data_IF_403018585270
#
_entry.id   IF_403018585270
#
_cell.length_a   1.000
_cell.length_b   1.000
_cell.length_c   1.000
_cell.angle_alpha   90.00
_cell.angle_beta   90.00
_cell.angle_gamma   90.00
#
_symmetry.space_group_name_H-M   'P 1'
#
loop_
_entity.id
_entity.type
_entity.pdbx_description
1 polymer ?
#
# COMPACT_ATOMS: atom_id res chain seq x y z
N UNK A 1 -23.56 -40.18 2.57
CA UNK A 1 -23.48 -39.14 1.68
C UNK A 1 -24.93 -38.20 1.51
N UNK A 2 -26.19 -38.94 1.78
CA UNK A 2 -27.24 -38.50 1.64
C UNK A 2 -27.32 -37.29 3.15
N UNK A 3 -27.10 -37.15 3.89
CA UNK A 3 -26.73 -35.92 4.98
C UNK A 3 -26.39 -34.74 4.31
N UNK A 4 -24.73 -35.21 3.76
CA UNK A 4 -24.03 -34.15 3.37
C UNK A 4 -24.59 -33.47 1.77
N UNK A 5 -25.51 -34.05 1.58
CA UNK A 5 -26.20 -33.56 -0.31
C UNK A 5 -27.42 -32.69 0.17
N UNK A 6 -27.82 -33.19 1.45
CA UNK A 6 -29.23 -32.24 2.51
C UNK A 6 -29.10 -31.24 2.86
N UNK A 7 -28.00 -31.11 3.63
CA UNK A 7 -27.31 -30.30 4.44
C UNK A 7 -27.07 -29.15 3.45
N UNK A 8 -26.28 -29.66 2.36
CA UNK A 8 -25.82 -28.25 1.63
C UNK A 8 -26.49 -27.69 0.57
N UNK A 9 -27.56 -28.59 0.46
CA UNK A 9 -28.78 -28.16 -0.36
C UNK A 9 -29.97 -27.12 0.92
N UNK A 10 -29.87 -27.73 1.25
CA UNK A 10 -31.03 -27.04 2.69
C UNK A 10 -30.29 -26.08 3.00
N UNK A 11 -29.10 -25.65 3.34
CA UNK A 11 -28.43 -24.36 3.89
C UNK A 11 -28.39 -23.41 2.36
N UNK A 12 -27.96 -23.67 1.10
CA UNK A 12 -27.77 -23.01 -0.09
C UNK A 12 -29.22 -22.54 -0.38
N UNK A 13 -30.44 -23.42 -0.43
CA UNK A 13 -32.37 -22.76 -0.60
C UNK A 13 -32.32 -21.62 0.46
N UNK A 14 -32.04 -22.38 1.63
CA UNK A 14 -32.73 -21.32 2.95
C UNK A 14 -31.78 -19.82 2.78
N UNK A 15 -30.49 -19.77 2.14
CA UNK A 15 -29.85 -18.45 1.86
C UNK A 15 -30.44 -18.13 0.66
N UNK A 16 -30.90 -18.55 -0.75
CA UNK A 16 -31.79 -18.41 -1.48
C UNK A 16 -32.85 -17.66 -1.51
N UNK A 17 -33.79 -17.94 -0.14
CA UNK A 17 -34.88 -17.17 0.34
C UNK A 17 -34.80 -16.01 1.13
N UNK A 18 -33.63 -16.13 1.57
CA UNK A 18 -33.40 -14.70 2.18
C UNK A 18 -32.74 -13.94 1.30
N UNK A 19 -32.69 -14.09 0.18
CA UNK A 19 -32.58 -13.18 -1.05
C UNK A 19 -31.07 -13.12 -1.77
N UNK A 20 -30.27 -13.87 -1.24
CA UNK A 20 -28.64 -14.01 -1.39
C UNK A 20 -28.79 -14.66 -3.16
N UNK A 21 -27.33 -13.97 -3.70
CA UNK A 21 -27.58 -14.36 -5.11
C UNK A 21 -27.20 -16.01 -4.69
N UNK A 22 -27.28 -16.76 -6.07
CA UNK A 22 -27.24 -18.25 -6.10
C UNK A 22 -25.82 -18.05 -5.89
N UNK A 23 -24.65 -17.44 -6.06
CA UNK A 23 -22.97 -17.84 -5.84
C UNK A 23 -22.91 -18.08 -4.47
N UNK A 24 -23.56 -17.00 -3.46
CA UNK A 24 -23.41 -16.73 -2.26
C UNK A 24 -24.06 -17.75 -1.45
N UNK A 25 -25.36 -18.48 -1.87
CA UNK A 25 -26.18 -19.16 -1.62
C UNK A 25 -25.77 -20.40 -1.54
N UNK A 26 -24.83 -20.89 -2.54
CA UNK A 26 -24.12 -21.94 -2.87
C UNK A 26 -22.71 -21.98 -2.24
N UNK A 27 -22.22 -21.12 -1.92
CA UNK A 27 -21.04 -20.69 -0.94
C UNK A 27 -21.37 -20.83 0.81
N UNK A 28 -22.49 -20.59 0.62
CA UNK A 28 -23.08 -21.02 2.42
C UNK A 28 -23.20 -22.43 2.51
N UNK A 29 -24.01 -22.80 1.50
CA UNK A 29 -24.10 -24.32 1.59
C UNK A 29 -23.05 -25.00 1.51
N UNK A 30 -21.76 -24.91 0.86
CA UNK A 30 -20.35 -25.52 1.23
C UNK A 30 -20.08 -25.40 2.71
N UNK A 31 -20.04 -24.01 2.65
CA UNK A 31 -19.12 -23.55 3.93
C UNK A 31 -20.10 -23.86 5.71
N UNK A 32 -21.00 -24.45 4.92
CA UNK A 32 -22.22 -24.79 6.61
C UNK A 32 -22.19 -26.21 6.54
N UNK A 33 -21.54 -27.48 5.32
CA UNK A 33 -20.99 -28.46 5.09
C UNK A 33 -20.08 -29.06 6.65
N UNK A 34 -18.96 -27.94 6.74
CA UNK A 34 -17.47 -28.28 7.06
C UNK A 34 -17.77 -28.85 8.77
N UNK A 35 -17.31 -29.38 8.98
CA UNK A 35 -17.59 -29.89 10.81
C UNK A 35 -16.26 -28.98 11.55
N UNK A 36 -16.47 -28.99 12.40
CA UNK A 36 -15.19 -28.33 13.62
C UNK A 36 -14.58 -29.58 14.81
N UNK A 37 -13.28 -29.13 14.87
CA UNK A 37 -12.42 -29.94 16.03
C UNK A 37 -13.57 -30.47 17.07
N UNK A 38 -14.66 -29.73 17.59
CA UNK A 38 -15.25 -29.63 18.65
C UNK A 38 -16.06 -31.12 18.49
N UNK A 39 -16.35 -31.65 17.05
CA UNK A 39 -17.05 -32.57 17.11
C UNK A 39 -16.40 -34.07 16.98
N UNK A 40 -15.01 -34.10 16.89
CA UNK A 40 -13.68 -35.00 17.01
C UNK A 40 -14.06 -35.21 18.32
N UNK A 41 -13.88 -33.87 19.38
CA UNK A 41 -13.63 -34.32 20.88
C UNK A 41 -14.59 -35.00 21.25
N UNK A 42 -16.52 -34.36 20.89
CA UNK A 42 -17.61 -34.65 21.80
C UNK A 42 -17.57 -36.43 21.20
N UNK A 43 -16.90 -37.03 19.49
CA UNK A 43 -16.92 -38.41 19.24
C UNK A 43 -16.06 -39.14 20.33
N UNK A 44 -14.49 -38.97 20.72
CA UNK A 44 -13.67 -38.71 21.60
C UNK A 44 -14.02 -39.44 22.89
N UNK A 45 -15.31 -38.22 23.81
CA UNK A 45 -15.66 -39.12 25.20
C UNK A 45 -16.58 -39.80 25.01
N UNK A 46 -17.57 -40.02 23.70
CA UNK A 46 -18.65 -40.91 23.31
C UNK A 46 -17.85 -41.96 23.24
N UNK A 47 -16.93 -42.15 22.73
CA UNK A 47 -16.09 -43.74 22.40
C UNK A 47 -15.62 -44.57 24.00
N UNK A 48 -14.82 -42.99 24.91
CA UNK A 48 -14.60 -43.19 26.07
C UNK A 48 -15.49 -43.69 27.25
N UNK A 49 -16.71 -42.92 26.85
CA UNK A 49 -17.79 -43.46 27.74
C UNK A 49 -18.49 -44.71 27.20
N UNK A 50 -17.93 -45.19 26.13
CA UNK A 50 -18.85 -46.43 25.64
C UNK A 50 -20.41 -46.66 25.26
N UNK A 51 -20.85 -44.94 25.07
CA UNK A 51 -21.54 -44.56 24.36
C UNK A 51 -21.19 -45.18 22.85
N UNK A 52 -20.59 -45.38 22.19
CA UNK A 52 -20.10 -45.32 20.81
C UNK A 52 -19.25 -46.46 20.55
N UNK A 53 -19.79 -47.14 19.72
CA UNK A 53 -19.00 -48.55 19.44
C UNK A 53 -17.63 -48.17 18.46
N UNK A 54 -16.67 -48.75 18.23
CA UNK A 54 -15.13 -47.81 16.86
C UNK A 54 -15.51 -48.38 15.71
N UNK A 55 -16.39 -48.84 15.63
CA UNK A 55 -16.98 -48.79 14.11
C UNK A 55 -17.85 -47.54 13.44
N UNK A 56 -18.74 -46.75 14.66
CA UNK A 56 -19.46 -46.20 14.71
C UNK A 56 -18.56 -44.82 15.00
N UNK A 57 -17.84 -44.64 15.48
CA UNK A 57 -16.69 -43.49 16.09
C UNK A 57 -16.04 -43.33 14.81
N UNK A 58 -15.11 -44.45 14.24
CA UNK A 58 -14.65 -44.35 12.88
C UNK A 58 -15.12 -44.11 11.81
N UNK A 59 -16.70 -44.58 11.55
CA UNK A 59 -17.35 -43.70 10.25
C UNK A 59 -17.75 -42.15 10.90
N UNK A 60 -17.97 -41.98 11.91
CA UNK A 60 -18.01 -40.79 11.94
C UNK A 60 -16.85 -39.87 12.08
N UNK A 61 -15.81 -40.25 12.25
CA UNK A 61 -14.31 -38.98 12.31
C UNK A 61 -14.05 -39.25 10.62
N UNK A 62 -14.16 -40.52 9.77
CA UNK A 62 -13.98 -40.42 8.21
C UNK A 62 -14.63 -39.56 7.47
N UNK A 63 -16.64 -39.32 8.48
CA UNK A 63 -16.92 -39.00 7.20
C UNK A 63 -16.69 -37.08 8.45
N UNK A 64 -15.60 -36.79 8.90
CA UNK A 64 -16.13 -35.31 9.31
C UNK A 64 -14.72 -34.79 8.53
N UNK A 65 -13.57 -35.94 8.37
CA UNK A 65 -12.37 -35.76 7.52
C UNK A 65 -12.87 -34.91 5.95
N UNK A 66 -13.90 -36.12 5.50
CA UNK A 66 -14.02 -36.15 4.52
C UNK A 66 -14.74 -34.66 3.78
N UNK A 67 -15.77 -34.02 4.78
CA UNK A 67 -16.38 -33.62 4.78
C UNK A 67 -15.47 -32.11 4.50
N UNK A 68 -15.34 -31.60 5.50
CA UNK A 68 -14.12 -30.35 5.72
C UNK A 68 -13.27 -30.45 4.52
N UNK A 69 -12.79 -31.71 4.15
CA UNK A 69 -11.46 -31.65 2.80
C UNK A 69 -12.35 -31.45 1.43
N UNK A 70 -13.88 -32.24 1.18
CA UNK A 70 -14.49 -31.61 0.23
C UNK A 70 -14.55 -29.96 -0.22
N UNK A 71 -14.74 -29.55 0.94
CA UNK A 71 -14.82 -27.71 1.14
C UNK A 71 -14.27 -26.85 0.36
N UNK A 72 -12.74 -26.84 0.07
CA UNK A 72 -11.98 -26.21 -0.88
C UNK A 72 -12.48 -26.57 -1.82
N UNK A 73 -12.69 -27.96 -2.86
CA UNK A 73 -12.82 -28.56 -4.15
C UNK A 73 -14.28 -27.62 -4.40
N UNK A 74 -14.94 -27.99 -3.53
CA UNK A 74 -16.94 -27.56 -3.94
C UNK A 74 -16.40 -25.86 -4.18
N UNK A 75 -15.90 -25.06 -3.11
CA UNK A 75 -15.75 -23.78 -2.80
C UNK A 75 -15.11 -23.46 -5.21
N UNK A 76 -13.82 -24.23 -5.16
CA UNK A 76 -13.33 -23.82 -6.24
C UNK A 76 -14.47 -23.66 -7.68
N UNK A 77 -14.70 -24.93 -7.67
CA UNK A 77 -15.92 -25.49 -8.25
C UNK A 77 -17.54 -24.41 -8.17
N UNK A 78 -17.90 -23.93 -7.67
CA UNK A 78 -18.41 -22.97 -7.22
C UNK A 78 -17.89 -22.06 -7.92
N UNK A 79 -16.85 -21.34 -7.64
CA UNK A 79 -15.98 -20.03 -8.42
C UNK A 79 -15.91 -20.28 -10.22
N UNK A 80 -15.74 -21.54 -10.25
CA UNK A 80 -15.04 -21.76 -11.82
C UNK A 80 -17.00 -21.74 -12.71
N UNK A 81 -17.76 -22.04 -12.06
CA UNK A 81 -19.13 -21.76 -12.95
C UNK A 81 -19.36 -20.66 -12.57
N UNK A 82 -19.36 -19.67 -11.65
CA UNK A 82 -20.09 -18.40 -10.95
C UNK A 82 -19.30 -17.46 -11.52
N UNK A 83 -18.11 -17.52 -12.44
CA UNK A 83 -17.09 -16.57 -12.48
C UNK A 83 -17.73 -15.32 -13.43
N UNK A 84 -18.24 -14.61 -12.74
CA UNK A 84 -18.58 -13.18 -13.05
C UNK A 84 -17.69 -12.22 -13.80
N UNK A 85 -17.72 -11.97 -14.93
CA UNK A 85 -16.34 -10.71 -15.70
C UNK A 85 -16.19 -9.84 -14.91
N UNK A 86 -16.63 -9.43 -13.42
CA UNK A 86 -16.10 -8.65 -12.80
C UNK A 86 -15.42 -8.85 -11.64
N UNK A 87 -14.89 -10.20 -11.47
CA UNK A 87 -13.78 -10.88 -10.41
C UNK A 87 -12.52 -10.80 -10.92
N UNK A 88 -11.80 -9.84 -11.30
CA UNK A 88 -10.16 -9.62 -10.65
C UNK A 88 -10.16 -9.52 -9.76
N UNK A 89 -10.43 -10.44 -8.66
CA UNK A 89 -9.85 -10.04 -7.28
C UNK A 89 -11.16 -11.09 -5.95
N UNK A 90 -10.53 -12.32 -6.36
CA UNK A 90 -11.36 -13.11 -4.95
C UNK A 90 -10.60 -14.31 -4.76
N UNK A 91 -9.27 -14.29 -3.96
CA UNK A 91 -9.03 -14.75 -3.28
C UNK A 91 -9.40 -15.24 -1.76
N UNK A 92 -10.17 -15.71 -1.04
CA UNK A 92 -10.14 -16.04 0.02
C UNK A 92 -11.56 -15.51 1.06
N UNK A 93 -12.13 -15.91 1.62
CA UNK A 93 -12.70 -15.93 2.55
C UNK A 93 -12.00 -16.08 3.57
N UNK A 94 -10.98 -14.85 3.89
CA UNK A 94 -10.65 -13.98 4.95
C UNK A 94 -11.58 -12.66 4.82
N UNK A 95 -11.82 -12.45 6.34
CA UNK A 95 -12.22 -11.24 6.96
C UNK A 95 -11.34 -10.29 5.22
N UNK A 96 -12.32 -9.83 5.03
CA UNK A 96 -11.62 -8.49 4.12
C UNK A 96 -11.01 -7.94 4.79
N UNK A 97 -9.32 -8.10 4.79
CA UNK A 97 -8.62 -7.12 5.76
C UNK A 97 -8.67 -5.92 4.73
N UNK A 98 -9.08 -4.69 5.36
CA UNK A 98 -9.31 -3.45 4.88
C UNK A 98 -8.21 -3.08 4.62
N UNK A 99 -7.41 -2.80 3.76
CA UNK A 99 -6.23 -1.88 3.14
C UNK A 99 -6.17 -0.46 4.28
N UNK A 100 -5.04 -0.58 4.90
CA UNK A 100 -4.75 -0.16 5.78
C UNK A 100 -3.62 0.87 5.48
N UNK A 101 -3.60 2.37 5.70
CA UNK A 101 -2.74 3.31 5.21
C UNK A 101 -2.80 4.04 6.43
N UNK A 102 -1.53 4.25 6.68
CA UNK A 102 -1.25 5.15 7.91
C UNK A 102 -0.29 6.57 7.01
N UNK A 103 -0.77 7.77 7.41
CA UNK A 103 0.07 8.84 7.02
C UNK A 103 0.63 9.65 8.55
N UNK A 104 1.81 9.86 8.33
CA UNK A 104 2.42 10.55 8.78
C UNK A 104 3.28 11.83 8.49
N UNK A 105 2.64 12.71 9.55
CA UNK A 105 2.89 14.65 8.99
C UNK A 105 3.54 15.38 10.31
N UNK A 106 4.08 15.90 10.10
CA UNK A 106 4.88 17.44 10.63
C UNK A 106 4.25 18.46 10.14
N UNK A 107 3.73 19.07 9.67
CA UNK A 107 3.10 19.78 8.93
C UNK A 107 1.97 19.93 8.16
N UNK A 108 0.76 20.63 7.88
CA UNK A 108 -0.46 20.35 7.64
C UNK A 108 -0.58 20.37 6.27
N UNK A 109 0.00 21.55 5.36
CA UNK A 109 -0.22 21.24 3.96
C UNK A 109 0.31 19.51 3.20
N UNK A 110 1.23 19.05 4.35
CA UNK A 110 2.13 18.07 3.84
C UNK A 110 0.98 16.74 4.20
N UNK A 111 0.48 17.28 5.26
CA UNK A 111 -0.55 16.02 5.48
C UNK A 111 -2.20 15.98 4.65
N UNK A 112 -2.16 17.24 4.02
CA UNK A 112 -3.30 17.35 2.70
C UNK A 112 -2.56 16.63 1.71
N UNK A 113 -1.44 16.88 1.31
CA UNK A 113 -0.96 16.18 -0.03
C UNK A 113 -0.23 14.66 -0.03
N UNK A 114 -0.22 14.31 1.33
CA UNK A 114 -0.28 12.86 1.68
C UNK A 114 -1.72 12.19 1.76
N UNK A 115 -2.94 13.00 2.22
CA UNK A 115 -4.43 12.77 1.97
C UNK A 115 -4.37 12.43 0.41
N UNK A 116 -4.27 13.48 -0.82
CA UNK A 116 -4.66 13.55 -1.90
C UNK A 116 -3.79 12.08 -2.11
N UNK A 117 -2.71 11.59 -1.87
CA UNK A 117 -1.87 10.59 -2.31
C UNK A 117 -3.07 9.63 -1.83
N UNK A 118 -2.94 9.29 -0.52
CA UNK A 118 -3.74 8.22 -0.37
C UNK A 118 -5.53 8.03 -0.81
N UNK A 119 -5.93 9.05 -0.76
CA UNK A 119 -7.15 8.89 -1.70
C UNK A 119 -7.37 8.17 -3.33
N UNK A 120 -6.16 9.13 -4.13
CA UNK A 120 -5.82 8.40 -5.09
C UNK A 120 -5.56 6.95 -5.46
N UNK A 121 -4.83 6.41 -3.76
CA UNK A 121 -4.76 4.91 -4.15
C UNK A 121 -5.72 4.30 -3.56
N UNK A 122 -6.52 4.52 -2.71
CA UNK A 122 -8.08 3.69 -2.30
C UNK A 122 -9.21 4.14 -2.63
N UNK A 123 -9.62 5.67 -3.74
CA UNK A 123 -10.84 6.29 -3.82
C UNK A 123 -11.99 5.62 -4.06
N UNK A 124 -12.50 4.38 -4.98
CA UNK A 124 -12.99 3.49 -5.65
C UNK A 124 -13.23 2.04 -4.70
N UNK A 125 -12.24 1.76 -3.50
CA UNK A 125 -12.09 0.79 -2.27
C UNK A 125 -12.35 1.91 -0.95
N UNK A 126 -13.22 2.70 -0.79
CA UNK A 126 -13.18 3.35 0.57
C UNK A 126 -14.09 2.19 1.66
N UNK A 127 -14.70 1.52 1.31
CA UNK A 127 -15.51 0.74 2.22
C UNK A 127 -14.46 -0.52 2.33
N UNK A 128 -13.32 -1.03 1.96
CA UNK A 128 -12.28 -1.68 1.97
C UNK A 128 -11.02 -1.12 2.12
N UNK A 129 -10.58 -0.26 2.77
CA UNK A 129 -9.97 0.64 3.04
C UNK A 129 -10.19 1.69 4.17
N UNK A 130 -9.04 1.62 5.31
CA UNK A 130 -9.08 2.61 6.58
C UNK A 130 -7.58 3.78 5.99
N UNK A 131 -7.72 4.87 6.40
CA UNK A 131 -6.56 6.21 6.21
C UNK A 131 -6.96 6.48 7.61
N UNK A 132 -5.44 6.45 8.11
CA UNK A 132 -5.37 6.92 10.03
C UNK A 132 -4.20 8.10 9.43
N UNK A 133 -4.73 8.87 9.76
CA UNK A 133 -3.72 10.33 9.74
C UNK A 133 -2.99 10.86 11.27
N UNK A 134 -1.84 10.24 11.18
CA UNK A 134 -1.29 10.27 12.54
C UNK A 134 -0.21 11.76 12.67
N UNK A 135 -0.29 12.79 13.84
CA UNK A 135 0.39 13.82 14.24
C UNK A 135 0.99 13.21 15.38
N UNK A 136 2.66 13.26 15.44
CA UNK A 136 3.90 12.87 16.69
C UNK A 136 4.12 14.71 16.89
N UNK A 137 4.18 14.57 18.40
CA UNK A 137 4.71 16.02 18.77
C UNK A 137 5.83 15.96 19.86
N UNK A 138 7.05 16.56 19.87
CA UNK A 138 7.68 16.10 21.15
C UNK A 138 7.24 16.46 22.87
N UNK A 139 7.40 16.13 22.91
CA UNK A 139 6.28 15.99 24.63
C UNK A 139 6.57 17.70 25.78
N UNK A 140 8.37 17.96 25.06
CA UNK A 140 8.37 19.53 25.57
C UNK A 140 7.71 20.44 25.15
N UNK A 141 7.18 20.29 23.59
CA UNK A 141 6.15 21.14 23.18
C UNK A 141 4.99 21.22 23.38
N UNK A 142 4.16 20.57 23.85
CA UNK A 142 3.07 20.23 24.34
C UNK A 142 2.78 20.75 26.11
N UNK A 143 2.31 22.11 26.14
CA UNK A 143 1.76 22.21 27.32
C UNK A 143 0.42 21.74 27.87
N UNK A 144 0.35 21.29 29.36
CA UNK A 144 -1.00 20.30 29.07
C UNK A 144 -2.32 21.05 29.41
N UNK A 145 -2.16 22.10 29.08
CA UNK A 145 -3.22 22.49 29.21
C UNK A 145 -4.13 23.14 27.71
N UNK A 146 -3.73 22.51 26.38
CA UNK A 146 -3.47 23.53 25.46
C UNK A 146 -3.95 22.08 24.74
N UNK A 147 -3.94 21.06 25.12
CA UNK A 147 -3.99 19.70 24.46
C UNK A 147 -4.71 19.49 23.36
N UNK A 148 -5.90 19.61 23.43
CA UNK A 148 -7.27 19.80 22.71
C UNK A 148 -7.23 20.71 21.47
N UNK A 149 -6.81 21.69 21.93
CA UNK A 149 -6.98 22.78 20.93
C UNK A 149 -5.66 22.29 19.78
N UNK A 150 -4.08 22.22 20.46
CA UNK A 150 -3.35 21.69 19.66
C UNK A 150 -4.08 21.13 18.56
N UNK A 151 -4.31 19.62 19.21
CA UNK A 151 -4.17 18.50 18.43
C UNK A 151 -5.38 18.94 16.88
N UNK A 152 -6.51 19.85 17.29
CA UNK A 152 -7.32 20.36 16.77
C UNK A 152 -7.17 21.15 15.49
N UNK A 153 -6.11 21.68 16.15
CA UNK A 153 -5.55 23.30 15.26
C UNK A 153 -4.68 22.03 13.87
N UNK A 154 -4.22 20.96 14.18
CA UNK A 154 -3.42 19.76 13.83
C UNK A 154 -4.14 19.23 12.49
N UNK A 155 -5.26 18.73 13.18
CA UNK A 155 -5.84 17.68 12.14
C UNK A 155 -6.91 18.85 11.51
N UNK A 156 -7.63 19.83 11.86
CA UNK A 156 -8.59 20.54 11.44
C UNK A 156 -8.24 20.92 9.30
N UNK A 157 -7.35 21.22 9.26
CA UNK A 157 -7.00 21.40 7.50
C UNK A 157 -7.15 20.34 7.05
N UNK A 158 -6.57 18.78 7.35
CA UNK A 158 -6.81 17.65 7.50
C UNK A 158 -8.32 16.95 7.20
N UNK A 159 -8.91 16.88 8.03
CA UNK A 159 -10.14 16.71 8.17
C UNK A 159 -10.89 17.53 7.04
N UNK A 160 -11.32 18.71 6.81
CA UNK A 160 -11.51 19.59 5.85
C UNK A 160 -11.09 19.05 4.45
N UNK A 161 -9.91 18.70 3.91
CA UNK A 161 -9.77 17.71 3.20
C UNK A 161 -10.15 16.67 3.26
N UNK A 162 -10.21 16.21 3.78
CA UNK A 162 -11.16 14.78 3.93
C UNK A 162 -12.17 14.98 3.63
N UNK A 163 -12.91 16.10 4.19
CA UNK A 163 -14.43 16.11 3.41
C UNK A 163 -14.56 16.85 1.49
N UNK A 164 -13.91 17.15 1.29
CA UNK A 164 -13.76 17.66 0.39
C UNK A 164 -13.19 16.66 -1.04
N UNK A 165 -12.63 15.62 0.02
CA UNK A 165 -11.94 14.49 -0.91
C UNK A 165 -13.20 12.98 -0.73
N UNK A 166 -13.88 13.51 0.27
CA UNK A 166 -15.18 12.11 0.50
C UNK A 166 -14.60 10.83 1.18
N UNK A 167 -13.42 11.44 1.43
CA UNK A 167 -12.55 10.04 2.01
C UNK A 167 -12.75 10.02 3.47
N UNK A 168 -13.10 9.46 4.54
CA UNK A 168 -12.92 8.77 5.84
C UNK A 168 -12.15 8.84 6.47
N UNK A 169 -11.39 9.71 7.33
CA UNK A 169 -9.96 9.15 8.26
C UNK A 169 -10.11 9.32 9.32
N UNK A 170 -9.19 8.44 10.07
CA UNK A 170 -9.17 7.93 11.19
C UNK A 170 -7.75 9.32 11.86
N UNK A 171 -7.86 9.98 13.24
CA UNK A 171 -6.94 10.56 13.54
C UNK A 171 -6.17 10.30 14.56
N UNK A 172 -5.01 10.09 14.88
CA UNK A 172 -3.91 9.62 15.66
C UNK A 172 -3.29 10.59 16.19
N UNK A 173 -3.08 11.55 17.43
CA UNK A 173 -2.24 12.42 17.92
C UNK A 173 -1.32 11.51 19.22
N UNK A 174 -0.03 11.69 19.39
CA UNK A 174 0.69 11.33 20.33
C UNK A 174 2.04 12.08 21.01
N UNK A 175 1.98 12.33 22.05
CA UNK A 175 3.07 13.35 22.48
C UNK A 175 4.25 12.09 22.49
N UNK A 176 5.17 12.51 22.09
CA UNK A 176 6.73 11.54 22.13
C UNK A 176 7.85 12.13 22.57
N UNK A 177 8.90 11.43 22.93
CA UNK A 177 10.41 11.67 22.66
C UNK A 177 11.08 11.51 21.90
N UNK A 178 10.44 10.17 21.09
CA UNK A 178 11.28 10.18 20.03
C UNK A 178 10.29 9.48 18.47
N UNK A 179 10.31 11.18 17.83
CA UNK A 179 9.26 10.66 16.66
C UNK A 179 9.57 9.65 15.91
N UNK A 180 10.84 9.65 15.26
CA UNK A 180 11.19 8.40 14.26
C UNK A 180 11.07 7.12 14.68
N UNK A 181 11.33 6.72 15.76
CA UNK A 181 11.42 5.74 16.29
C UNK A 181 9.46 4.97 16.53
N UNK A 182 8.79 6.35 17.47
CA UNK A 182 7.62 6.04 17.56
C UNK A 182 6.22 5.61 16.22
N UNK A 183 6.85 6.64 15.18
CA UNK A 183 6.16 6.26 13.70
C UNK A 183 6.41 5.04 13.31
N UNK A 184 7.53 4.38 13.63
CA UNK A 184 8.43 3.04 12.99
C UNK A 184 7.11 1.57 13.78
N UNK A 185 7.29 2.46 15.38
CA UNK A 185 6.40 1.44 16.28
C UNK A 185 4.85 1.55 15.58
N UNK A 186 4.46 2.73 15.56
CA UNK A 186 2.91 2.30 15.18
C UNK A 186 2.77 1.97 14.07
N UNK A 187 3.57 2.24 12.83
CA UNK A 187 3.36 1.43 11.62
C UNK A 187 3.27 -0.37 11.61
N UNK A 188 4.53 -0.22 12.66
CA UNK A 188 4.96 -2.01 12.37
C UNK A 188 3.82 -2.91 13.70
N UNK A 189 3.21 -2.10 14.51
CA UNK A 189 2.29 -2.66 15.63
C UNK A 189 0.93 -2.71 14.95
N UNK A 190 0.42 -1.78 13.87
CA UNK A 190 -1.04 -1.32 13.92
C UNK A 190 -1.74 -1.89 12.40
N UNK A 191 -0.53 -3.48 12.33
CA UNK A 191 -0.90 -3.55 10.63
C UNK A 191 -1.28 -2.66 9.74
N UNK A 192 -0.52 -2.21 9.45
CA UNK A 192 -0.65 -1.33 8.05
C UNK A 192 -0.38 -1.62 6.73
N UNK A 193 -0.56 -1.94 5.80
CA UNK A 193 -0.28 -2.06 4.29
C UNK A 193 0.81 -1.03 4.01
N UNK A 194 0.64 0.49 4.58
CA UNK A 194 1.46 1.07 3.84
C UNK A 194 1.70 2.56 4.79
N UNK A 195 2.57 2.86 5.15
CA UNK A 195 2.86 3.97 5.75
C UNK A 195 3.44 4.82 4.59
N UNK A 196 2.85 6.13 4.73
CA UNK A 196 2.88 7.64 4.53
C UNK A 196 3.59 8.62 4.52
N UNK A 197 4.63 8.91 4.70
CA UNK A 197 5.49 10.11 5.69
C UNK A 197 6.01 11.19 4.06
N UNK A 198 5.83 12.80 4.69
CA UNK A 198 5.67 13.48 3.86
C UNK A 198 7.25 14.31 4.45
N UNK A 199 8.16 14.44 3.62
CA UNK A 199 9.63 15.24 3.38
C UNK A 199 8.92 16.71 3.47
N UNK A 200 9.72 17.19 4.17
CA UNK A 200 9.72 19.12 3.88
C UNK A 200 10.21 19.51 2.94
N UNK A 201 10.22 20.95 2.53
CA UNK A 201 11.42 21.68 1.80
C UNK A 201 12.31 21.83 2.82
N UNK A 202 12.31 22.14 4.03
CA UNK A 202 13.33 22.45 5.20
C UNK A 202 14.12 21.44 5.37
N UNK A 203 13.90 19.73 5.08
CA UNK A 203 14.87 18.88 5.39
C UNK A 203 16.25 19.41 3.92
N UNK A 204 15.83 19.81 2.75
CA UNK A 204 16.84 19.85 1.46
C UNK A 204 17.34 21.32 2.04
N UNK A 205 16.15 22.57 2.86
CA UNK A 205 17.52 23.77 2.97
C UNK A 205 19.14 23.63 2.70
N UNK A 206 20.18 24.38 2.15
CA UNK A 206 21.33 23.96 2.77
C UNK A 206 21.75 22.98 2.21
N UNK A 207 21.07 21.61 1.72
CA UNK A 207 21.79 20.35 0.82
C UNK A 207 21.58 20.70 -0.57
N UNK A 208 22.52 20.02 -1.23
CA UNK A 208 22.71 19.78 -2.25
C UNK A 208 21.81 19.44 -3.24
N UNK A 209 21.27 18.36 -2.59
CA UNK A 209 19.70 18.00 -3.38
C UNK A 209 18.95 18.55 -3.52
N UNK A 210 18.61 19.43 -2.45
CA UNK A 210 17.56 20.37 -1.83
C UNK A 210 17.84 21.83 -3.32
N UNK A 211 18.88 22.30 -3.68
CA UNK A 211 19.59 22.82 -5.04
C UNK A 211 19.32 21.89 -6.24
N UNK A 212 19.24 20.81 -6.36
CA UNK A 212 19.20 19.80 -7.36
C UNK A 212 17.45 19.98 -7.44
N UNK A 213 16.67 19.28 -6.37
CA UNK A 213 15.22 19.32 -6.61
C UNK A 213 15.01 21.35 -6.54
N UNK A 214 15.36 22.18 -6.81
CA UNK A 214 14.73 23.21 -6.93
C UNK A 214 14.27 23.92 -5.91
N UNK A 215 14.51 23.51 -4.74
CA UNK A 215 14.01 24.32 -3.31
C UNK A 215 14.77 25.13 -2.92
N UNK A 216 15.88 25.18 -3.00
CA UNK A 216 16.54 26.30 -2.15
C UNK A 216 17.56 27.41 -3.34
N UNK A 217 17.56 28.50 -3.57
CA UNK A 217 18.09 29.49 -4.33
C UNK A 217 18.87 30.30 -3.55
N UNK A 218 19.65 29.85 -2.38
CA UNK A 218 20.53 30.16 -1.62
C UNK A 218 21.58 29.74 -1.69
N UNK A 219 22.62 30.43 -1.71
CA UNK A 219 23.77 30.44 -2.69
C UNK A 219 24.37 30.24 -1.44
N UNK A 220 25.07 28.82 -0.95
CA UNK A 220 25.98 27.74 -0.17
C UNK A 220 27.69 29.36 0.05
N UNK A 221 27.98 29.52 1.11
CA UNK A 221 28.77 29.82 1.48
C UNK A 221 29.89 29.65 0.51
N UNK A 222 30.96 30.17 -0.62
CA UNK A 222 32.10 29.34 -1.02
C UNK A 222 32.95 28.41 -0.34
N UNK A 223 33.18 28.98 0.58
CA UNK A 223 34.13 28.70 1.25
C UNK A 223 34.04 26.63 1.79
N UNK A 224 32.63 26.73 2.06
CA UNK A 224 32.53 25.52 2.48
C UNK A 224 31.65 24.31 1.53
N UNK A 225 32.10 25.18 -0.19
CA UNK A 225 32.18 24.10 -1.41
C UNK A 225 33.82 23.69 -1.39
N UNK A 226 35.00 24.50 -1.24
CA UNK A 226 36.03 24.69 -1.78
C UNK A 226 36.56 23.38 -1.09
N UNK A 227 36.15 23.02 0.89
CA UNK A 227 37.05 22.17 1.74
C UNK A 227 36.17 20.62 1.51
N UNK A 228 34.84 20.77 0.59
CA UNK A 228 34.21 19.03 0.24
C UNK A 228 34.30 18.87 -1.61
N UNK A 229 35.15 19.84 -1.86
CA UNK A 229 35.74 19.57 -3.34
C UNK A 229 37.26 18.86 -3.35
N UNK A 230 37.72 18.98 -2.23
CA UNK A 230 39.23 18.72 -1.88
C UNK A 230 39.43 18.21 -1.12
N UNK A 231 38.62 17.58 -0.11
CA UNK A 231 38.56 15.97 0.55
C UNK A 231 37.85 14.71 0.16
N UNK A 232 38.49 13.86 -0.37
CA UNK A 232 37.92 12.74 -0.30
C UNK A 232 36.50 11.82 0.15
N UNK A 233 34.78 13.07 0.17
CA UNK A 233 34.15 12.42 0.22
C UNK A 233 33.29 12.63 -1.18
N UNK A 234 32.95 11.78 -1.79
CA UNK A 234 32.00 11.84 -2.70
C UNK A 234 30.58 12.30 -2.48
N UNK A 235 29.87 13.11 -3.58
CA UNK A 235 28.40 13.82 -3.48
C UNK A 235 27.62 13.52 -2.92
N UNK A 236 27.97 12.57 -2.73
CA UNK A 236 26.70 11.46 -1.80
C UNK A 236 27.37 10.22 -0.72
N UNK A 237 28.47 10.34 -0.06
CA UNK A 237 28.69 9.30 0.55
C UNK A 237 28.07 9.18 1.64
N UNK A 238 26.80 9.74 2.07
CA UNK A 238 25.84 9.39 3.25
C UNK A 238 24.69 9.90 2.59
N UNK A 239 23.86 8.40 2.52
CA UNK A 239 22.48 8.33 2.04
C UNK A 239 21.70 9.34 1.36
N UNK A 240 20.57 9.58 0.48
CA UNK A 240 20.18 10.88 -0.22
C UNK A 240 19.09 11.16 0.91
N UNK A 241 18.94 10.80 1.59
CA UNK A 241 17.63 11.14 2.94
C UNK A 241 18.77 11.85 4.40
N UNK A 242 17.98 12.76 4.88
CA UNK A 242 18.38 13.11 6.25
C UNK A 242 18.22 11.87 7.07
N UNK A 243 18.68 12.38 8.26
CA UNK A 243 19.11 11.04 9.48
C UNK A 243 17.62 10.96 9.90
N UNK A 244 16.99 11.22 9.95
CA UNK A 244 15.38 11.17 11.02
C UNK A 244 15.07 10.48 9.80
N UNK A 245 14.90 10.56 8.49
CA UNK A 245 14.15 9.66 7.38
C UNK A 245 15.11 8.12 7.37
N UNK A 246 16.18 8.35 7.40
CA UNK A 246 16.72 6.95 7.75
C UNK A 246 16.55 6.47 8.78
N UNK A 247 16.43 6.64 9.78
CA UNK A 247 16.16 6.09 11.18
C UNK A 247 14.73 5.05 10.65
N UNK A 248 13.64 6.22 10.25
CA UNK A 248 12.32 5.83 9.94
C UNK A 248 12.70 4.14 9.34
N UNK A 249 13.48 4.64 7.82
CA UNK A 249 13.28 3.83 6.92
C UNK A 249 14.23 2.49 7.39
N UNK A 250 15.13 2.47 8.19
CA UNK A 250 15.69 1.18 9.00
C UNK A 250 14.78 0.47 9.80
N UNK A 251 14.13 1.52 10.74
CA UNK A 251 13.14 1.01 11.61
C UNK A 251 11.76 0.37 11.25
N UNK A 252 11.24 0.65 9.99
CA UNK A 252 9.81 0.21 9.58
C UNK A 252 10.00 -1.07 8.89
N UNK A 253 9.11 -1.86 9.09
CA UNK A 253 9.11 -3.09 8.33
C UNK A 253 7.73 -3.31 7.58
N UNK A 254 6.27 -2.23 8.27
CA UNK A 254 5.74 -2.14 6.76
C UNK A 254 6.19 -1.24 5.75
N UNK A 255 5.25 -1.50 4.13
CA UNK A 255 5.99 -0.98 3.17
C UNK A 255 5.72 0.30 3.43
N UNK A 256 6.68 1.20 3.02
CA UNK A 256 6.78 2.77 3.23
C UNK A 256 6.68 3.45 1.92
N UNK A 257 6.21 4.71 1.81
CA UNK A 257 6.24 5.51 0.80
C UNK A 257 6.60 6.89 1.85
N UNK A 258 7.29 7.54 0.74
CA UNK A 258 8.29 9.12 1.35
C UNK A 258 7.94 9.73 -0.04
N UNK A 259 6.93 10.62 0.33
CA UNK A 259 6.90 11.96 -0.37
C UNK A 259 7.29 13.25 -0.40
N UNK A 260 7.96 13.40 -1.61
CA UNK A 260 8.99 14.79 -1.84
C UNK A 260 8.11 15.76 -2.22
N UNK A 261 7.07 16.09 -1.52
CA UNK A 261 6.16 17.23 -2.04
C UNK A 261 6.68 18.33 -2.86
N UNK A 262 6.22 18.31 -4.28
CA UNK A 262 5.80 19.79 -4.66
C UNK A 262 5.18 20.20 -5.12
N UNK A 263 3.70 20.64 -3.93
CA UNK A 263 2.51 21.20 -3.86
C UNK A 263 2.02 19.91 -5.01
N UNK A 264 1.83 18.76 -4.59
CA UNK A 264 0.93 17.94 -4.98
C UNK A 264 -0.59 18.08 -4.90
N UNK A 265 -1.27 18.54 -6.17
CA UNK A 265 -2.62 18.52 -6.20
C UNK A 265 -3.47 17.31 -6.43
N UNK A 266 -3.20 16.79 -8.14
CA UNK A 266 -3.51 15.92 -8.15
C UNK A 266 -2.54 14.58 -8.64
N UNK A 267 -2.82 13.24 -9.17
CA UNK A 267 -2.08 12.71 -9.55
C UNK A 267 -2.53 11.59 -10.81
N UNK A 268 -2.84 12.35 -11.66
CA UNK A 268 -3.36 11.79 -12.92
C UNK A 268 -2.39 11.66 -13.87
N UNK A 269 -1.23 12.12 -14.09
CA UNK A 269 -0.09 12.03 -15.08
C UNK A 269 0.80 11.44 -14.07
N UNK A 270 1.44 10.40 -14.03
CA UNK A 270 2.35 9.77 -13.25
C UNK A 270 3.53 9.11 -13.85
N UNK A 271 5.06 8.95 -13.80
CA UNK A 271 5.62 8.39 -14.45
C UNK A 271 6.65 7.90 -13.48
N UNK A 272 7.40 6.15 -13.61
CA UNK A 272 7.59 4.98 -13.22
C UNK A 272 8.98 4.51 -14.07
N UNK A 273 9.90 5.05 -13.52
CA UNK A 273 11.21 4.73 -14.24
C UNK A 273 11.67 3.15 -13.63
N UNK A 274 11.57 2.19 -14.46
CA UNK A 274 12.61 1.01 -14.20
C UNK A 274 14.11 0.82 -14.23
N UNK A 275 14.67 1.26 -13.17
CA UNK A 275 16.45 0.83 -13.24
C UNK A 275 16.18 -0.91 -12.91
N UNK A 276 15.83 -1.37 -12.21
CA UNK A 276 16.23 -2.42 -12.28
C UNK A 276 14.72 -3.56 -11.88
N UNK A 277 14.93 -5.17 -11.90
CA UNK A 277 13.76 -5.74 -11.94
C UNK A 277 13.38 -6.08 -10.59
N UNK A 278 14.04 -5.53 -9.74
CA UNK A 278 13.40 -5.90 -8.43
C UNK A 278 12.47 -4.52 -8.17
N UNK A 279 12.24 -3.40 -9.35
CA UNK A 279 11.22 -2.75 -9.37
C UNK A 279 9.98 -2.90 -9.56
N UNK A 280 9.99 -4.01 -10.23
CA UNK A 280 8.53 -4.61 -10.50
C UNK A 280 7.60 -4.22 -9.58
N UNK A 281 7.55 -4.31 -8.15
CA UNK A 281 6.64 -4.34 -7.14
C UNK A 281 5.45 -2.63 -7.27
N UNK A 282 6.77 -2.02 -8.11
CA UNK A 282 5.81 -0.55 -8.08
C UNK A 282 4.85 -0.41 -9.42
N UNK A 283 4.61 -1.33 -10.06
CA UNK A 283 3.73 -2.03 -11.01
C UNK A 283 2.17 -2.21 -9.92
N UNK A 284 2.42 -2.71 -8.92
CA UNK A 284 1.52 -2.80 -7.98
C UNK A 284 0.62 -1.38 -7.86
N UNK A 285 1.10 -0.36 -7.45
CA UNK A 285 1.36 0.74 -7.27
C UNK A 285 0.36 1.61 -8.69
N UNK A 286 0.69 0.97 -9.88
CA UNK A 286 0.52 1.72 -10.40
C UNK A 286 -0.94 0.76 -11.06
N UNK A 287 -0.99 -0.22 -10.75
CA UNK A 287 -2.21 -0.50 -11.14
C UNK A 287 -3.46 -0.01 -10.00
N UNK A 288 -3.17 0.36 -8.91
CA UNK A 288 -4.24 0.59 -7.80
C UNK A 288 -4.57 2.73 -8.14
N UNK A 289 -3.45 3.02 -8.88
CA UNK A 289 -3.66 4.82 -9.16
C UNK A 289 -4.65 4.46 -10.48
N UNK A 290 -4.40 3.30 -11.40
CA UNK A 290 -5.30 3.32 -12.26
C UNK A 290 -6.76 2.76 -12.70
N UNK A 291 -7.13 2.09 -11.49
CA UNK A 291 -8.08 1.85 -11.13
C UNK A 291 -8.77 2.47 -9.85
N UNK A 292 -8.10 3.47 -9.40
CA UNK A 292 -8.76 4.77 -8.08
C UNK A 292 -8.87 5.41 -8.24
N UNK A 293 -8.12 6.05 -9.35
CA UNK A 293 -8.21 7.61 -9.64
C UNK A 293 -7.82 7.57 -11.23
N UNK A 294 -7.93 6.43 -12.53
CA UNK A 294 -8.47 6.77 -13.34
C UNK A 294 -6.87 7.70 -14.56
N UNK A 295 -5.69 7.66 -13.49
CA UNK A 295 -4.22 7.90 -13.85
C UNK A 295 -3.54 7.05 -14.86
N UNK A 296 -2.58 8.31 -15.97
CA UNK A 296 -2.35 8.08 -16.63
C UNK A 296 -1.25 7.42 -16.17
N UNK A 297 -0.50 6.44 -16.22
CA UNK A 297 0.85 6.02 -15.88
C UNK A 297 1.86 5.56 -17.17
N UNK A 298 2.91 6.17 -17.09
CA UNK A 298 3.99 5.95 -18.34
C UNK A 298 5.22 5.18 -17.48
N UNK A 299 5.67 4.20 -18.07
CA UNK A 299 7.04 3.23 -17.68
C UNK A 299 7.54 3.45 -18.68
N UNK A 300 9.12 3.91 -17.94
CA UNK A 300 10.30 3.90 -18.54
C UNK A 300 11.08 3.11 -18.19
N UNK A 301 11.47 2.46 -19.16
CA UNK A 301 12.48 0.87 -19.06
C UNK A 301 13.95 2.10 -19.29
N UNK A 302 14.85 2.29 -18.40
CA UNK A 302 16.06 3.08 -18.37
C UNK A 302 17.01 2.41 -19.06
N UNK A 303 16.83 1.04 -18.82
CA UNK A 303 18.12 0.03 -19.20
C UNK A 303 18.16 -0.61 -20.12
N UNK A 304 16.14 -1.46 -20.39
CA UNK A 304 15.83 -2.05 -21.41
C UNK A 304 15.27 -3.35 -20.51
N UNK A 305 15.28 -3.69 -18.78
CA UNK A 305 15.08 -4.62 -18.11
C UNK A 305 13.91 -5.38 -18.61
N UNK A 306 13.16 -4.60 -19.60
CA UNK A 306 11.46 -5.77 -20.15
C UNK A 306 11.96 -6.00 -21.35
N UNK A 307 12.95 -6.20 -21.63
CA UNK A 307 13.27 -7.22 -22.85
C UNK A 307 14.23 -8.48 -22.39
N UNK A 308 14.68 -8.26 -21.10
CA UNK A 308 15.70 -9.23 -20.48
C UNK A 308 15.38 -10.22 -19.47
N UNK A 309 14.03 -9.44 -18.82
CA UNK A 309 13.40 -10.08 -17.89
C UNK A 309 11.84 -10.37 -18.07
N UNK A 310 11.60 -12.11 -17.28
CA UNK A 310 10.15 -12.32 -18.56
C UNK A 310 9.07 -12.27 -17.30
N UNK A 311 10.02 -11.51 -15.97
CA UNK A 311 8.72 -11.63 -14.77
C UNK A 311 8.07 -10.10 -15.42
N UNK A 312 9.21 -8.88 -15.25
CA UNK A 312 8.80 -7.95 -15.29
C UNK A 312 8.13 -7.49 -16.97
N UNK A 313 8.49 -8.21 -17.83
CA UNK A 313 7.97 -7.92 -19.15
C UNK A 313 6.48 -8.69 -19.02
N UNK A 314 6.37 -9.66 -18.43
CA UNK A 314 4.86 -10.14 -18.31
C UNK A 314 4.13 -9.33 -17.58
N UNK A 315 4.31 -8.72 -16.56
CA UNK A 315 3.79 -8.35 -15.66
C UNK A 315 3.53 -6.31 -16.18
N UNK A 316 4.29 -5.64 -17.04
CA UNK A 316 3.61 -4.70 -17.79
C UNK A 316 2.79 -4.83 -19.12
N UNK A 317 3.38 -6.27 -19.43
CA UNK A 317 1.77 -6.71 -20.64
C UNK A 317 0.88 -6.94 -19.94
N UNK A 318 0.55 -7.46 -18.86
CA UNK A 318 -0.35 -8.13 -18.13
C UNK A 318 -1.31 -6.50 -17.81
N UNK A 319 -0.62 -5.71 -17.85
CA UNK A 319 -0.97 -4.13 -17.48
C UNK A 319 -1.27 -3.31 -18.45
N UNK A 320 -0.87 -3.36 -19.62
CA UNK A 320 -1.45 -2.46 -20.59
C UNK A 320 -2.49 -3.52 -21.52
N UNK A 321 -2.85 -4.65 -21.29
CA UNK A 321 -3.85 -5.32 -21.73
C UNK A 321 -4.54 -5.35 -21.03
N UNK A 322 -5.19 -5.38 -19.66
CA UNK A 322 -5.92 -5.18 -18.48
C UNK A 322 -6.47 -3.19 -19.09
N UNK A 323 -5.29 -1.89 -19.03
CA UNK A 323 -5.73 -0.94 -19.21
C UNK A 323 -5.16 -0.19 -20.41
N UNK A 324 -5.19 -0.62 -21.37
CA UNK A 324 -4.87 -0.32 -22.65
C UNK A 324 -4.37 1.27 -23.02
N UNK A 325 -5.43 2.32 -22.25
CA UNK A 325 -5.92 3.72 -22.61
C UNK A 325 -4.65 4.19 -21.39
N UNK A 326 -4.44 4.01 -19.95
CA UNK A 326 -3.78 4.52 -19.16
C UNK A 326 -2.32 3.86 -18.72
N UNK A 327 -1.87 3.20 -19.74
CA UNK A 327 -0.50 2.56 -19.74
C UNK A 327 0.28 3.30 -20.69
N UNK A 328 1.67 3.60 -20.99
CA UNK A 328 2.07 3.56 -22.13
C UNK A 328 3.71 3.50 -21.92
N UNK A 329 4.86 2.89 -22.64
CA UNK A 329 5.89 2.13 -22.26
C UNK A 329 6.74 3.27 -23.08
N UNK A 330 7.67 3.77 -22.31
CA UNK A 330 8.36 5.00 -22.76
C UNK A 330 10.01 4.94 -22.92
N UNK A 331 10.58 5.10 -24.28
CA UNK A 331 11.88 5.00 -24.26
C UNK A 331 12.86 6.07 -23.22
N UNK A 332 13.63 5.76 -23.58
CA UNK A 332 14.65 7.09 -22.48
C UNK A 332 15.09 8.04 -23.46
N UNK A 333 15.33 7.77 -24.67
CA UNK A 333 15.29 9.25 -25.80
C UNK A 333 14.47 10.15 -25.98
N UNK A 334 13.03 9.93 -25.16
CA UNK A 334 11.98 10.31 -25.98
C UNK A 334 11.99 11.41 -24.27
N UNK A 335 12.41 11.44 -23.24
CA UNK A 335 12.30 11.69 -22.05
C UNK A 335 12.62 13.41 -22.13
N UNK A 336 12.20 14.43 -22.94
CA UNK A 336 12.33 15.91 -22.76
C UNK A 336 11.91 16.30 -21.70
N UNK A 337 12.81 17.45 -21.27
CA UNK A 337 12.57 18.50 -19.88
C UNK A 337 11.38 19.17 -20.06
N UNK A 338 10.64 19.45 -21.09
CA UNK A 338 9.26 19.64 -21.17
C UNK A 338 8.33 18.97 -21.26
N UNK A 339 8.28 17.35 -21.05
CA UNK A 339 7.50 16.64 -21.19
C UNK A 339 7.44 15.89 -18.72
N UNK A 340 8.70 16.22 -18.35
CA UNK A 340 8.43 16.16 -17.05
C UNK A 340 7.85 17.24 -16.54
N UNK A 341 7.68 18.38 -17.10
CA UNK A 341 7.39 19.31 -16.37
C UNK A 341 5.75 19.30 -16.15
N UNK A 342 5.15 18.31 -17.08
CA UNK A 342 3.81 18.09 -17.17
C UNK A 342 3.30 17.09 -16.48
N UNK A 343 4.16 15.99 -15.64
CA UNK A 343 3.87 15.01 -14.43
C UNK A 343 3.28 15.43 -13.64
N UNK A 344 2.38 15.67 -13.34
CA UNK A 344 1.96 15.37 -11.14
C UNK A 344 2.65 14.21 -10.19
N UNK A 345 2.87 13.50 -10.78
CA UNK A 345 3.88 12.61 -9.53
C UNK A 345 5.12 11.33 -10.48
N UNK A 346 6.28 11.30 -9.85
CA UNK A 346 7.39 10.41 -10.67
C UNK A 346 7.05 9.29 -9.17
N UNK A 347 7.16 8.09 -9.42
CA UNK A 347 7.13 6.95 -8.33
C UNK A 347 8.51 6.04 -8.48
N UNK A 348 9.15 5.73 -7.85
CA UNK A 348 10.82 4.87 -7.53
C UNK A 348 10.42 4.43 -6.58
N UNK A 349 11.86 3.27 -6.54
CA UNK A 349 11.92 2.57 -5.62
C UNK A 349 13.25 3.48 -5.12
N UNK A 350 13.55 3.14 -3.49
CA UNK A 350 14.53 3.95 -2.44
C UNK A 350 15.81 3.55 -3.19
N UNK A 351 16.17 1.90 -3.93
CA UNK A 351 17.32 1.86 -4.55
C UNK A 351 17.66 2.60 -5.85
N UNK A 352 16.44 2.64 -6.99
CA UNK A 352 16.31 3.17 -8.32
C UNK A 352 16.63 5.20 -7.67
N UNK A 353 15.90 5.59 -7.04
CA UNK A 353 16.12 6.63 -6.34
C UNK A 353 17.40 6.98 -6.61
N UNK A 354 18.44 6.24 -5.21
CA UNK A 354 20.09 6.78 -5.30
C UNK A 354 20.49 6.76 -6.62
N UNK A 355 20.30 5.72 -7.03
CA UNK A 355 20.63 5.25 -8.86
C UNK A 355 20.41 6.73 -9.95
N UNK A 356 19.25 7.42 -9.51
CA UNK A 356 18.74 8.24 -10.10
C UNK A 356 19.64 9.78 -9.91
N UNK A 357 19.72 9.74 -8.61
CA UNK A 357 20.55 11.22 -8.13
C UNK A 357 21.95 10.87 -8.38
N UNK A 358 22.47 9.85 -8.91
CA UNK A 358 23.57 9.96 -9.37
C UNK A 358 24.23 9.84 -10.90
N UNK A 359 23.34 9.45 -11.26
CA UNK A 359 23.53 9.14 -12.87
C UNK A 359 22.88 10.72 -13.69
N UNK A 360 21.56 11.06 -12.97
CA UNK A 360 20.94 11.88 -13.65
C UNK A 360 20.70 12.98 -13.03
N UNK A 361 21.18 14.04 -12.35
CA UNK A 361 20.99 15.00 -11.98
C UNK A 361 21.12 16.17 -12.46
N UNK A 362 20.56 16.62 -13.48
CA UNK A 362 19.96 17.57 -14.34
C UNK A 362 18.56 17.18 -14.62
N UNK A 363 18.07 16.10 -14.58
CA UNK A 363 16.52 15.54 -14.56
C UNK A 363 15.65 15.96 -13.55
N UNK A 364 16.63 16.37 -11.99
CA UNK A 364 16.02 16.66 -10.81
C UNK A 364 15.18 17.88 -10.34
N UNK A 365 15.77 19.03 -11.57
CA UNK A 365 15.38 20.04 -11.22
C UNK A 365 14.00 20.57 -11.61
N UNK A 366 13.20 19.40 -12.23
CA UNK A 366 11.78 19.79 -12.91
C UNK A 366 11.22 18.26 -12.59
N UNK A 367 11.62 17.80 -11.85
CA UNK A 367 10.84 16.51 -11.45
C UNK A 367 10.01 16.80 -10.57
N UNK A 368 8.60 16.59 -10.96
CA UNK A 368 6.95 16.54 -10.17
C UNK A 368 7.33 16.22 -8.81
N UNK A 369 6.00 15.86 -8.15
CA UNK A 369 6.27 15.45 -6.78
C UNK A 369 6.74 13.80 -6.65
N UNK A 370 7.66 13.64 -5.84
CA UNK A 370 8.11 12.37 -6.26
C UNK A 370 7.80 11.40 -4.73
N UNK A 371 6.99 10.18 -5.19
CA UNK A 371 7.15 9.44 -3.69
C UNK A 371 8.30 7.97 -4.06
N UNK A 372 8.68 7.94 -2.78
CA UNK A 372 9.60 7.24 -3.27
C UNK A 372 9.21 5.77 -2.14
N UNK A 373 9.27 4.59 -3.15
CA UNK A 373 8.64 3.13 -2.48
C UNK A 373 9.61 2.54 -1.82
N UNK A 374 9.75 2.16 -0.70
CA UNK A 374 10.47 0.64 -0.16
C UNK A 374 9.29 -0.27 0.38
N UNK A 375 9.69 -1.44 -0.42
CA UNK A 375 9.31 -2.74 -0.12
C UNK A 375 9.47 -3.13 1.21
#
# INVERSE_FOLDING_TARGET
>A
LVAVVVKFLGSALAAKFVGQSWRDSLTIGALMNTRGLMELIVLNIGLDLKVLTPEVFTMMVIMALVTTFMTGPTLNVINYFFKTKDDGVLDEVSTVEKYKILLSFGNNEKGKSLLRLANSLVKNQKENSTVTAMHLTLSDEVHAYNLEEYEKDKFLPIIDESKILKQEISTLFQATVDIESNIAEVANNGDYDLLLIGLGKSIFEGSLLGKVLGFTTRIMNPDRLIDKFTGKEGLFENSPFDERTRQIIAKTKTPLGILIDKDLHQVNQVIIPIFSPEDAFLLDYAQKLIYNNDSKIMILDVNGNSSTNFVLKSAITSLEQKYPQNISLIDDKIVKKEFIAKLDLLIISVESWKLLLDKYSIWLRRVPSVLILKH
#
